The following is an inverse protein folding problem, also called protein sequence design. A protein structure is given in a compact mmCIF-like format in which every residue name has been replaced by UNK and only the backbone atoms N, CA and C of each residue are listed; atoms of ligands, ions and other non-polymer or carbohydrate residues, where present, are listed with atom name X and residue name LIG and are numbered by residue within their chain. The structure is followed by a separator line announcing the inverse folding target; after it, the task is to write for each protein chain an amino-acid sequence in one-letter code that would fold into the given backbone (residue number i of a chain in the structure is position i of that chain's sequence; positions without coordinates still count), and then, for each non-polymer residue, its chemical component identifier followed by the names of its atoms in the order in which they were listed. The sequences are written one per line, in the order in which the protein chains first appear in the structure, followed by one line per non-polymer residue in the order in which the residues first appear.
data_IF_585380083057
#
_entry.id   IF_585380083057
#
_cell.length_a   1.000
_cell.length_b   1.000
_cell.length_c   1.000
_cell.angle_alpha   90.00
_cell.angle_beta   90.00
_cell.angle_gamma   90.00
#
_symmetry.space_group_name_H-M   'P 1'
#
loop_
_entity.id
_entity.type
_entity.pdbx_description
1 polymer ?
#
# COMPACT_ATOMS: atom_id res chain seq x y z
N UNK A 1 72.08 -23.91 -16.01
CA UNK A 1 72.42 -22.76 -15.55
C UNK A 1 73.11 -22.17 -17.18
N UNK A 2 72.55 -20.84 -16.64
CA UNK A 2 73.03 -20.05 -17.69
C UNK A 2 74.53 -19.25 -17.60
N UNK A 3 75.55 -19.83 -18.28
CA UNK A 3 76.57 -19.02 -18.27
C UNK A 3 77.07 -18.27 -18.47
N UNK A 4 76.45 -17.19 -19.61
CA UNK A 4 76.94 -16.00 -20.15
C UNK A 4 75.79 -14.67 -19.06
N UNK A 5 76.71 -13.64 -18.55
CA UNK A 5 76.52 -12.21 -17.93
C UNK A 5 75.06 -11.84 -18.42
N UNK A 6 74.96 -11.80 -19.73
CA UNK A 6 74.58 -11.03 -20.54
C UNK A 6 72.88 -12.15 -20.03
N UNK A 7 72.80 -13.61 -19.84
CA UNK A 7 71.44 -13.93 -19.87
C UNK A 7 70.98 -13.63 -18.66
N UNK A 8 71.98 -13.65 -17.46
CA UNK A 8 71.50 -12.94 -16.42
C UNK A 8 70.87 -11.91 -16.55
N UNK A 9 71.63 -11.06 -16.93
CA UNK A 9 70.93 -9.77 -17.09
C UNK A 9 69.52 -10.05 -17.72
N UNK A 10 69.12 -10.02 -18.63
CA UNK A 10 67.91 -10.55 -19.67
C UNK A 10 66.86 -11.15 -18.44
N UNK A 11 67.17 -12.19 -18.05
CA UNK A 11 66.60 -13.16 -17.17
C UNK A 11 65.71 -12.42 -15.57
N UNK A 12 66.82 -11.39 -14.94
CA UNK A 12 66.54 -10.39 -14.42
C UNK A 12 65.60 -8.97 -14.78
N UNK A 13 65.82 -8.74 -16.00
CA UNK A 13 64.78 -8.27 -16.43
C UNK A 13 63.29 -8.51 -16.51
N UNK A 14 63.73 -9.78 -17.61
CA UNK A 14 62.02 -10.33 -17.23
C UNK A 14 61.28 -10.43 -16.30
N UNK A 15 62.15 -11.09 -15.24
CA UNK A 15 61.29 -11.49 -13.83
C UNK A 15 61.01 -9.88 -13.00
N UNK A 16 61.30 -8.93 -13.26
CA UNK A 16 61.18 -7.29 -12.41
C UNK A 16 60.14 -6.76 -13.87
N UNK A 17 59.92 -7.32 -14.99
CA UNK A 17 58.80 -6.88 -15.87
C UNK A 17 57.61 -7.68 -15.49
N UNK A 18 57.83 -8.97 -15.03
CA UNK A 18 56.72 -9.85 -14.78
C UNK A 18 56.33 -9.75 -13.46
N UNK A 19 57.21 -9.10 -12.57
CA UNK A 19 56.57 -8.48 -10.93
C UNK A 19 55.23 -7.42 -10.95
N UNK A 20 55.78 -6.61 -12.00
CA UNK A 20 55.88 -5.49 -12.25
C UNK A 20 54.12 -5.64 -12.85
N UNK A 21 54.00 -6.15 -13.96
CA UNK A 21 52.97 -6.70 -14.91
C UNK A 21 51.81 -7.21 -13.57
N UNK A 22 52.32 -7.97 -12.68
CA UNK A 22 51.94 -9.17 -11.52
C UNK A 22 51.00 -7.88 -10.76
N UNK A 23 51.73 -7.23 -10.34
CA UNK A 23 51.84 -5.70 -9.26
C UNK A 23 50.48 -4.93 -9.71
N UNK A 24 51.06 -4.69 -11.06
CA UNK A 24 49.94 -3.86 -11.64
C UNK A 24 47.57 -4.31 -12.05
N UNK A 25 48.29 -6.27 -12.14
CA UNK A 25 47.21 -6.56 -12.16
C UNK A 25 46.22 -6.83 -10.95
N UNK A 26 47.28 -7.42 -9.70
CA UNK A 26 47.05 -7.38 -8.58
C UNK A 26 46.40 -5.76 -7.83
N UNK A 27 46.87 -4.54 -8.16
CA UNK A 27 46.56 -3.94 -7.66
C UNK A 27 44.86 -3.13 -8.05
N UNK A 28 44.49 -3.42 -9.77
CA UNK A 28 43.40 -3.92 -10.30
C UNK A 28 42.01 -4.20 -10.12
N UNK A 29 42.98 -5.91 -9.51
CA UNK A 29 41.71 -6.71 -9.21
C UNK A 29 41.40 -6.42 -7.78
N UNK A 30 42.15 -6.09 -6.96
CA UNK A 30 41.92 -4.97 -5.71
C UNK A 30 41.27 -4.66 -5.32
N UNK A 31 41.72 -3.30 -6.30
CA UNK A 31 40.36 -1.76 -6.78
C UNK A 31 39.09 -2.49 -7.13
N UNK A 32 39.18 -3.40 -7.77
CA UNK A 32 37.61 -3.35 -8.30
C UNK A 32 36.96 -4.46 -7.25
N UNK A 33 37.70 -5.16 -6.64
CA UNK A 33 37.03 -5.85 -5.12
C UNK A 33 36.54 -5.45 -4.11
N UNK A 34 37.64 -3.95 -3.64
CA UNK A 34 37.00 -3.11 -2.98
C UNK A 34 35.93 -1.88 -3.67
N UNK A 35 36.19 -1.75 -4.94
CA UNK A 35 35.08 -0.95 -5.70
C UNK A 35 33.60 -1.53 -5.74
N UNK A 36 33.67 -3.00 -5.03
CA UNK A 36 32.61 -3.57 -4.89
C UNK A 36 31.37 -3.47 -5.92
N UNK A 37 32.01 -3.98 -7.11
CA UNK A 37 31.38 -4.19 -8.54
C UNK A 37 30.12 -5.28 -8.29
N UNK A 38 29.14 -4.53 -8.67
CA UNK A 38 27.63 -5.56 -9.21
C UNK A 38 27.19 -5.76 -10.32
N UNK A 39 27.14 -6.88 -10.48
CA UNK A 39 25.81 -7.42 -11.84
C UNK A 39 24.59 -7.73 -11.87
N UNK A 40 24.00 -7.47 -12.24
CA UNK A 40 22.28 -7.41 -11.98
C UNK A 40 21.98 -8.85 -13.02
N UNK A 41 21.96 -10.67 -12.58
CA UNK A 41 21.26 -11.69 -13.32
C UNK A 41 19.51 -10.90 -13.17
N UNK A 42 19.05 -10.91 -14.59
CA UNK A 42 17.77 -11.33 -14.75
C UNK A 42 17.36 -12.48 -15.24
N UNK A 43 16.34 -13.25 -14.98
CA UNK A 43 15.90 -14.57 -15.12
C UNK A 43 14.47 -13.57 -15.28
N UNK A 44 14.15 -15.14 -16.48
CA UNK A 44 12.35 -14.79 -16.95
C UNK A 44 11.94 -16.64 -16.53
N UNK A 45 11.16 -16.31 -15.84
CA UNK A 45 9.87 -17.61 -15.43
C UNK A 45 8.83 -17.57 -15.63
N UNK A 46 8.22 -18.41 -16.66
CA UNK A 46 6.91 -18.44 -16.99
C UNK A 46 6.25 -19.67 -16.08
N UNK A 47 5.18 -18.87 -15.41
CA UNK A 47 4.52 -20.18 -14.48
C UNK A 47 2.98 -20.63 -14.96
N UNK A 48 2.37 -21.33 -14.46
CA UNK A 48 1.33 -22.30 -15.09
C UNK A 48 0.21 -21.75 -14.13
N UNK A 49 0.27 -20.90 -13.15
CA UNK A 49 -0.98 -20.39 -12.53
C UNK A 49 0.35 -19.05 -11.74
N UNK A 50 -0.02 -17.82 -12.46
CA UNK A 50 0.25 -16.85 -11.12
C UNK A 50 -1.04 -16.67 -9.78
N UNK A 51 -1.04 -16.37 -8.32
CA UNK A 51 -1.40 -16.22 -7.56
C UNK A 51 -1.62 -14.18 -7.56
N UNK A 52 -2.57 -13.64 -7.77
CA UNK A 52 -3.28 -12.70 -7.69
C UNK A 52 -3.50 -12.42 -5.68
N UNK A 53 -2.00 -13.41 -5.54
CA UNK A 53 -0.82 -13.26 -4.68
C UNK A 53 0.26 -13.84 -5.31
N UNK A 54 1.04 -13.63 -6.43
CA UNK A 54 2.40 -14.57 -6.49
C UNK A 54 2.58 -15.78 -5.93
N UNK A 55 2.92 -17.22 -5.73
CA UNK A 55 3.94 -18.03 -5.79
C UNK A 55 4.40 -18.21 -6.72
N UNK A 56 5.62 -18.18 -6.54
CA UNK A 56 7.03 -19.07 -7.02
C UNK A 56 7.64 -19.71 -6.41
N UNK A 57 6.65 -21.21 -6.68
CA UNK A 57 7.52 -22.49 -6.44
C UNK A 57 8.47 -22.95 -7.11
N UNK A 58 9.64 -23.09 -6.64
CA UNK A 58 10.57 -23.97 -7.42
C UNK A 58 11.04 -25.11 -6.65
N UNK A 59 11.71 -25.95 -7.54
CA UNK A 59 12.27 -27.69 -6.92
C UNK A 59 13.18 -27.65 -6.16
N UNK A 60 13.62 -25.96 -5.79
CA UNK A 60 14.66 -26.15 -4.41
C UNK A 60 13.65 -25.86 -3.21
N UNK A 61 12.64 -25.90 -3.00
CA UNK A 61 11.14 -25.31 -2.25
C UNK A 61 11.03 -24.08 -2.16
N UNK A 62 9.84 -23.03 -1.84
CA UNK A 62 8.71 -22.26 -1.76
C UNK A 62 9.61 -21.30 -2.03
N UNK A 63 9.67 -20.17 -3.38
CA UNK A 63 11.19 -19.07 -3.50
C UNK A 63 10.17 -17.42 -2.84
N UNK A 64 8.90 -17.61 -2.44
CA UNK A 64 8.15 -16.77 -2.15
C UNK A 64 6.78 -16.65 -2.34
N UNK A 65 6.35 -15.40 -1.38
CA UNK A 65 4.63 -15.32 -1.79
C UNK A 65 4.86 -13.89 -2.03
N UNK A 66 4.50 -13.88 -3.12
CA UNK A 66 4.25 -12.44 -3.15
C UNK A 66 2.65 -12.22 -2.94
N UNK A 67 2.52 -10.89 -2.42
CA UNK A 67 0.80 -10.71 -2.15
C UNK A 67 0.74 -9.30 -2.90
N UNK A 68 -0.17 -9.42 -3.84
CA UNK A 68 -1.11 -8.44 -4.39
C UNK A 68 -2.61 -8.63 -4.02
N UNK A 69 -2.68 -7.54 -2.57
CA UNK A 69 -3.88 -7.44 -2.56
C UNK A 69 -4.87 -6.09 -3.39
N UNK A 70 -5.94 -6.35 -3.60
CA UNK A 70 -6.56 -4.94 -4.20
C UNK A 70 -7.83 -5.09 -3.16
N UNK A 71 -7.54 -3.48 -3.32
CA UNK A 71 -8.69 -2.92 -1.86
C UNK A 71 -9.35 -1.97 -2.28
N UNK A 72 -10.68 -1.61 -2.00
CA UNK A 72 -11.76 -1.06 -2.49
C UNK A 72 -12.17 0.00 -1.45
N UNK A 73 -12.32 1.69 -1.62
CA UNK A 73 -12.35 2.40 -0.85
C UNK A 73 -13.51 3.23 -1.73
N UNK A 74 -14.41 4.22 -0.56
CA UNK A 74 -14.60 5.24 -1.27
C UNK A 74 -13.95 6.67 -1.20
N UNK A 75 -13.71 7.46 -1.89
CA UNK A 75 -13.21 8.80 -2.11
C UNK A 75 -13.35 9.16 -0.07
N UNK A 76 -14.87 9.89 0.33
CA UNK A 76 -14.71 10.48 1.20
C UNK A 76 -14.88 9.03 2.48
N UNK A 77 -14.80 9.75 3.68
CA UNK A 77 -14.86 8.63 4.54
C UNK A 77 -16.30 9.08 5.21
N UNK A 78 -17.58 9.50 5.16
CA UNK A 78 -18.86 9.79 5.47
C UNK A 78 -20.06 8.97 4.40
N UNK A 79 -18.95 7.32 4.08
CA UNK A 79 -19.53 6.14 3.87
C UNK A 79 -20.63 5.91 5.16
N UNK A 80 -21.68 6.58 5.44
CA UNK A 80 -22.29 5.66 6.31
C UNK A 80 -23.34 5.83 6.27
N UNK A 81 -24.66 5.25 7.36
CA UNK A 81 -25.67 5.02 6.88
C UNK A 81 -25.97 6.21 8.09
N UNK A 82 -26.26 7.46 7.08
CA UNK A 82 -26.84 8.87 8.36
C UNK A 82 -28.03 8.76 9.15
N UNK A 83 -28.75 8.47 8.35
CA UNK A 83 -30.53 8.21 9.67
C UNK A 83 -30.46 7.63 10.64
N UNK A 84 -29.51 6.39 10.66
CA UNK A 84 -29.13 5.48 11.42
C UNK A 84 -28.89 5.90 12.66
N UNK A 85 -27.60 6.80 12.38
CA UNK A 85 -26.86 7.27 12.90
C UNK A 85 -27.04 8.65 13.66
N UNK A 86 -28.00 9.41 13.15
CA UNK A 86 -29.13 10.19 13.91
C UNK A 86 -29.66 10.09 14.67
N UNK A 87 -30.44 8.71 14.23
CA UNK A 87 -31.50 7.68 15.40
C UNK A 87 -30.65 7.67 16.86
N UNK A 88 -29.18 6.71 17.16
CA UNK A 88 -28.67 6.92 18.30
C UNK A 88 -28.28 8.21 19.00
N UNK A 89 -27.66 8.87 18.27
CA UNK A 89 -27.94 10.55 18.94
C UNK A 89 -28.78 10.79 19.10
N UNK A 90 -30.29 10.88 18.73
CA UNK A 90 -31.49 11.43 19.22
C UNK A 90 -31.70 10.58 20.54
N UNK A 91 -31.22 9.20 20.46
CA UNK A 91 -31.70 8.65 21.47
C UNK A 91 -30.67 8.93 23.22
N UNK A 92 -29.33 9.47 22.98
CA UNK A 92 -28.74 10.14 24.02
C UNK A 92 -28.80 11.38 23.87
N UNK A 93 -29.26 12.22 23.12
CA UNK A 93 -29.29 13.73 23.15
C UNK A 93 -30.84 14.20 22.82
N UNK A 94 -31.52 14.10 23.79
CA UNK A 94 -32.78 14.31 22.96
C UNK A 94 -32.90 15.78 22.43
N UNK A 95 -33.75 16.00 21.66
CA UNK A 95 -33.81 17.20 20.59
C UNK A 95 -32.62 18.08 19.65
N UNK A 96 -31.52 17.38 19.91
CA UNK A 96 -31.05 17.88 19.08
C UNK A 96 -31.34 18.09 17.44
N UNK A 97 -30.89 19.13 16.77
CA UNK A 97 -31.17 19.63 15.13
C UNK A 97 -30.78 18.75 14.23
N UNK A 98 -31.57 18.20 13.51
CA UNK A 98 -30.65 17.72 12.30
C UNK A 98 -29.43 18.43 11.81
N UNK A 99 -28.91 19.32 11.85
CA UNK A 99 -28.04 20.25 11.48
C UNK A 99 -27.27 19.76 12.55
N UNK A 100 -27.14 19.82 13.78
CA UNK A 100 -26.58 19.75 15.15
C UNK A 100 -26.00 18.09 14.94
N UNK A 101 -26.83 17.79 14.76
CA UNK A 101 -26.41 16.16 14.45
C UNK A 101 -25.88 15.84 13.36
N UNK A 102 -25.71 16.32 12.25
CA UNK A 102 -24.98 16.21 11.02
C UNK A 102 -23.42 16.77 11.23
N UNK A 103 -23.35 17.78 11.94
CA UNK A 103 -22.22 18.70 12.86
C UNK A 103 -21.06 17.88 13.22
N UNK A 104 -22.29 17.04 14.61
CA UNK A 104 -21.69 16.53 15.43
C UNK A 104 -21.37 14.60 14.89
N UNK A 105 -21.90 14.28 13.50
CA UNK A 105 -21.05 13.34 13.45
C UNK A 105 -19.76 13.65 12.39
N UNK A 106 -19.99 14.67 11.43
CA UNK A 106 -18.60 15.39 10.88
C UNK A 106 -17.60 15.45 11.92
N UNK A 107 -17.72 15.88 13.37
CA UNK A 107 -16.51 15.94 14.08
C UNK A 107 -16.17 15.04 14.41
N UNK A 108 -17.07 13.76 14.77
CA UNK A 108 -16.11 12.60 15.16
C UNK A 108 -15.71 11.73 13.99
N UNK A 109 -15.92 12.03 12.60
CA UNK A 109 -15.44 11.68 11.42
C UNK A 109 -13.97 12.21 11.38
N UNK A 110 -13.96 13.38 11.33
CA UNK A 110 -12.79 14.55 11.35
C UNK A 110 -11.88 14.61 12.60
N UNK A 111 -12.41 13.75 13.45
CA UNK A 111 -11.91 13.56 14.96
C UNK A 111 -10.96 12.11 15.08
N UNK A 112 -11.80 11.12 13.57
CA UNK A 112 -10.99 10.09 13.60
C UNK A 112 -9.59 9.98 12.94
N UNK A 113 -9.05 10.92 12.51
CA UNK A 113 -7.68 11.70 11.81
C UNK A 113 -8.12 10.91 10.58
N UNK A 114 -9.42 10.97 9.49
CA UNK A 114 -9.68 10.57 8.08
C UNK A 114 -10.06 11.66 7.53
N UNK A 115 -8.90 11.54 6.19
CA UNK A 115 -9.10 12.69 5.27
C UNK A 115 -10.65 13.35 4.61
N UNK A 116 -10.03 14.10 3.58
CA UNK A 116 -11.02 14.87 2.80
C UNK A 116 -12.40 15.35 3.64
N UNK A 117 -11.99 16.02 4.95
CA UNK A 117 -12.84 16.71 5.54
C UNK A 117 -12.45 18.18 5.52
N UNK A 118 -11.27 18.59 5.37
CA UNK A 118 -10.78 19.90 5.01
C UNK A 118 -12.10 21.00 5.05
N UNK A 119 -12.83 20.97 4.09
CA UNK A 119 -13.97 22.04 3.80
C UNK A 119 -15.22 22.13 4.81
N UNK A 120 -14.81 21.21 5.99
CA UNK A 120 -15.76 21.12 6.99
C UNK A 120 -15.07 21.71 8.02
N UNK A 121 -13.90 21.27 8.58
CA UNK A 121 -12.87 21.70 9.20
C UNK A 121 -13.21 22.85 9.71
N UNK A 122 -12.18 23.34 8.23
CA UNK A 122 -11.87 24.92 8.26
C UNK A 122 -12.98 26.07 8.49
N UNK A 123 -14.08 25.68 8.49
CA UNK A 123 -15.10 25.99 8.93
C UNK A 123 -15.61 26.50 10.16
N UNK A 124 -15.46 25.31 10.92
CA UNK A 124 -15.66 25.81 12.11
C UNK A 124 -14.76 26.59 13.24
N UNK A 125 -15.33 26.98 14.17
CA UNK A 125 -14.59 28.11 15.19
C UNK A 125 -14.63 27.33 16.23
N UNK A 126 -13.36 28.08 17.22
CA UNK A 126 -12.62 27.37 18.39
C UNK A 126 -14.49 27.16 19.43
N UNK A 127 -15.39 27.83 19.96
CA UNK A 127 -16.29 27.82 20.04
C UNK A 127 -17.14 26.61 19.68
N UNK A 128 -17.49 26.53 18.64
CA UNK A 128 -18.26 25.41 18.04
C UNK A 128 -17.69 24.12 18.25
N UNK A 129 -15.92 24.25 18.09
CA UNK A 129 -15.10 22.52 18.52
C UNK A 129 -15.69 22.08 19.64
N UNK A 130 -15.56 23.22 20.55
CA UNK A 130 -15.93 22.95 22.41
C UNK A 130 -17.51 22.34 22.32
N UNK A 131 -18.46 23.24 21.91
CA UNK A 131 -19.72 22.50 21.94
C UNK A 131 -19.84 21.18 21.15
N UNK A 132 -19.20 20.86 19.89
CA UNK A 132 -19.49 19.65 19.15
C UNK A 132 -18.58 18.26 20.53
N UNK A 133 -17.19 19.11 20.61
CA UNK A 133 -17.13 18.46 21.63
C UNK A 133 -17.81 17.79 23.19
N UNK A 134 -18.23 18.89 23.69
CA UNK A 134 -19.46 18.60 24.50
C UNK A 134 -20.58 17.41 24.07
N UNK A 135 -20.97 17.84 22.96
CA UNK A 135 -21.91 16.96 22.65
C UNK A 135 -21.59 15.32 21.95
N UNK A 136 -20.44 15.20 21.59
CA UNK A 136 -19.94 14.07 21.09
C UNK A 136 -19.34 13.21 22.83
N UNK A 137 -19.24 14.02 23.84
CA UNK A 137 -18.78 13.36 25.22
C UNK A 137 -20.45 12.78 25.66
N UNK A 138 -21.42 13.48 25.79
CA UNK A 138 -22.77 12.80 25.71
C UNK A 138 -23.04 11.73 24.83
N UNK A 139 -22.75 11.73 23.24
CA UNK A 139 -22.80 10.63 22.37
C UNK A 139 -21.95 9.92 22.53
N UNK A 140 -20.24 10.02 22.73
CA UNK A 140 -19.95 8.40 23.20
C UNK A 140 -20.71 7.91 24.95
N UNK A 141 -20.97 8.80 25.22
CA UNK A 141 -21.06 7.83 26.63
C UNK A 141 -20.40 7.07 27.20
N UNK A 142 -20.48 5.75 27.85
CA UNK A 142 -19.55 4.81 28.74
C UNK A 142 -18.44 4.52 27.51
N UNK A 143 -18.87 4.32 26.59
CA UNK A 143 -17.43 3.75 25.67
C UNK A 143 -16.32 4.24 25.27
N UNK A 144 -15.33 3.25 25.20
CA UNK A 144 -13.92 3.65 25.14
C UNK A 144 -13.96 4.94 23.66
N UNK A 145 -12.72 5.60 23.40
CA UNK A 145 -13.13 5.86 21.67
C UNK A 145 -12.91 4.93 20.75
N UNK A 146 -12.33 3.73 21.34
CA UNK A 146 -11.44 2.61 20.26
C UNK A 146 -13.54 2.19 19.68
N UNK A 147 -13.70 1.70 20.66
CA UNK A 147 -15.47 0.84 20.95
C UNK A 147 -16.47 1.87 20.00
N UNK A 148 -16.26 3.05 20.11
CA UNK A 148 -16.86 3.97 19.44
C UNK A 148 -16.73 4.34 18.55
N UNK A 149 -15.44 4.49 17.57
CA UNK A 149 -14.90 4.35 16.60
C UNK A 149 -15.46 3.04 15.94
N UNK A 150 -15.30 1.93 15.87
CA UNK A 150 -15.78 0.68 15.60
C UNK A 150 -16.99 0.27 15.31
N UNK A 151 -17.64 0.88 16.48
CA UNK A 151 -19.46 1.09 16.19
C UNK A 151 -19.68 1.92 14.93
N UNK A 152 -19.20 2.99 15.16
CA UNK A 152 -19.52 4.08 14.09
C UNK A 152 -19.37 3.75 12.41
N UNK A 153 -17.97 3.27 12.20
CA UNK A 153 -17.53 2.62 11.11
C UNK A 153 -17.75 0.91 10.60
N UNK A 154 -17.91 0.21 11.23
CA UNK A 154 -18.61 -1.26 11.09
C UNK A 154 -19.89 -1.30 11.57
N UNK A 155 -20.55 -0.91 12.11
CA UNK A 155 -22.01 -0.79 12.60
C UNK A 155 -23.40 -0.24 11.43
N UNK A 156 -22.18 1.28 11.33
CA UNK A 156 -23.10 1.78 10.63
C UNK A 156 -22.33 2.70 9.57
N UNK A 157 -21.32 2.39 9.45
CA UNK A 157 -20.56 2.29 7.86
C UNK A 157 -21.26 1.56 7.12
N UNK A 158 -21.00 1.76 5.51
CA UNK A 158 -21.39 0.53 4.61
C UNK A 158 -21.05 -0.91 4.50
N UNK A 159 -21.77 -1.65 4.17
CA UNK A 159 -21.20 -3.33 3.96
C UNK A 159 -20.92 -3.63 2.56
N UNK A 160 -20.55 -4.90 2.85
CA UNK A 160 -19.52 -5.09 1.09
C UNK A 160 -20.77 -5.43 0.49
N UNK A 161 -21.96 -5.83 0.54
CA UNK A 161 -23.01 -5.65 -0.59
C UNK A 161 -23.57 -4.17 -1.28
N UNK A 162 -23.19 -3.25 0.01
CA UNK A 162 -23.37 -1.92 -0.52
C UNK A 162 -22.37 -1.17 -1.14
N UNK A 163 -21.21 -1.63 -1.45
CA UNK A 163 -19.65 -1.54 -2.53
C UNK A 163 -19.66 -2.32 -3.60
N UNK A 164 -20.31 -3.02 -3.85
CA UNK A 164 -20.20 -4.18 -4.92
C UNK A 164 -21.26 -4.62 -5.90
N UNK A 165 -21.65 -4.12 -6.74
CA UNK A 165 -22.36 -5.17 -7.16
C UNK A 165 -22.50 -6.21 -7.68
N UNK A 166 -21.28 -6.42 -8.66
CA UNK A 166 -20.77 -8.25 -9.22
C UNK A 166 -19.25 -7.72 -9.23
N UNK A 167 -18.57 -9.35 -9.13
CA UNK A 167 -17.30 -9.61 -8.96
C UNK A 167 -17.14 -11.00 -10.35
N UNK A 168 -15.68 -10.72 -11.05
CA UNK A 168 -15.87 -11.42 -11.89
C UNK A 168 -14.33 -12.06 -12.00
N UNK A 169 -13.56 -13.13 -12.19
CA UNK A 169 -12.14 -13.79 -12.13
C UNK A 169 -12.35 -14.31 -13.85
N UNK A 170 -11.87 -13.81 -14.76
CA UNK A 170 -12.18 -14.50 -16.63
C UNK A 170 -13.60 -13.52 -16.88
N UNK A 171 -14.54 -15.11 -17.23
CA UNK A 171 -15.54 -14.77 -17.38
C UNK A 171 -16.98 -15.67 -16.16
N UNK A 172 -15.89 -15.59 -15.07
CA UNK A 172 -16.91 -16.77 -14.32
C UNK A 172 -17.17 -15.46 -12.89
N UNK A 173 -18.39 -15.95 -12.60
CA UNK A 173 -18.96 -14.76 -11.50
C UNK A 173 -18.74 -15.05 -10.13
N UNK A 174 -18.78 -14.64 -9.08
CA UNK A 174 -18.20 -15.24 -8.09
C UNK A 174 -18.92 -14.10 -6.76
N UNK A 175 -19.03 -14.09 -5.94
CA UNK A 175 -19.80 -13.50 -4.46
C UNK A 175 -18.53 -12.83 -4.01
N UNK A 176 -18.46 -11.14 -4.34
CA UNK A 176 -17.61 -10.34 -3.85
C UNK A 176 -17.15 -10.37 -2.28
N UNK A 177 -18.21 -10.57 -1.56
CA UNK A 177 -18.13 -10.51 0.28
C UNK A 177 -18.07 -11.69 0.20
N UNK A 178 -18.05 -12.79 0.06
CA UNK A 178 -16.94 -14.19 0.29
C UNK A 178 -15.23 -14.02 -0.11
N UNK A 179 -15.00 -13.15 -1.09
CA UNK A 179 -13.67 -12.83 -1.38
C UNK A 179 -13.06 -11.24 -0.61
N UNK A 180 -13.81 -10.51 -0.29
CA UNK A 180 -13.36 -9.26 0.21
C UNK A 180 -13.82 -9.01 1.93
N UNK A 181 -12.73 -8.61 2.12
CA UNK A 181 -12.98 -8.32 3.82
C UNK A 181 -12.53 -7.27 4.29
N UNK A 182 -13.90 -6.80 5.03
CA UNK A 182 -13.48 -4.98 5.85
C UNK A 182 -11.93 -5.12 6.44
N UNK A 183 -11.24 -3.89 5.96
CA UNK A 183 -10.08 -3.47 6.06
C UNK A 183 -9.83 -1.60 6.55
N UNK A 184 -8.95 -1.53 7.44
CA UNK A 184 -8.56 -0.07 7.57
C UNK A 184 -7.72 0.61 6.55
N UNK A 185 -7.81 1.49 5.82
CA UNK A 185 -7.06 2.06 4.90
C UNK A 185 -6.26 3.46 5.57
N UNK A 186 -4.97 3.77 5.73
CA UNK A 186 -4.35 4.86 6.51
C UNK A 186 -5.39 6.42 6.28
N UNK A 187 -5.71 6.66 6.41
CA UNK A 187 -6.38 8.29 6.04
C UNK A 187 -7.84 8.15 5.66
N UNK A 188 -7.84 6.88 5.32
CA UNK A 188 -9.28 6.49 4.37
C UNK A 188 -10.31 6.34 4.87
N UNK A 189 -10.29 5.25 6.14
CA UNK A 189 -11.23 4.79 6.62
C UNK A 189 -11.67 3.40 6.44
N UNK A 190 -12.65 2.49 6.43
CA UNK A 190 -13.62 1.08 6.22
C UNK A 190 -13.24 1.08 4.56
N UNK A 191 -12.64 -0.10 4.49
CA UNK A 191 -12.41 -0.33 2.98
C UNK A 191 -12.65 -1.85 2.73
N UNK A 192 -12.95 -2.25 1.65
CA UNK A 192 -12.76 -4.11 1.60
C UNK A 192 -11.47 -4.55 0.55
N UNK A 193 -10.73 -5.32 1.57
CA UNK A 193 -9.15 -6.03 0.74
C UNK A 193 -9.65 -7.52 0.72
N UNK A 194 -9.87 -7.56 -1.03
CA UNK A 194 -9.93 -9.08 -1.55
C UNK A 194 -8.53 -9.78 -0.80
N UNK A 195 -9.72 -11.08 -0.48
CA UNK A 195 -8.14 -11.91 0.22
C UNK A 195 -7.40 -12.34 -0.74
N UNK A 196 -6.49 -13.60 -1.08
CA UNK A 196 -5.89 -14.05 -1.94
C UNK A 196 -6.62 -15.28 -2.76
N UNK A 197 -6.17 -14.37 -4.25
CA UNK A 197 -6.97 -15.52 -5.19
C UNK A 197 -5.85 -15.89 -6.37
N UNK A 198 -6.17 -16.68 -7.42
CA UNK A 198 -5.56 -17.20 -8.40
C UNK A 198 -5.84 -16.92 -9.74
N UNK A 199 -4.75 -16.47 -10.48
CA UNK A 199 -5.05 -15.61 -11.58
C UNK A 199 -4.04 -17.41 -12.55
N UNK A 200 -5.09 -17.83 -13.03
CA UNK A 200 -5.07 -18.89 -14.13
C UNK A 200 -4.57 -19.17 -15.12
N UNK A 201 -5.43 -17.92 -15.93
CA UNK A 201 -5.13 -17.74 -17.13
C UNK A 201 -5.05 -16.36 -17.65
N UNK A 202 -3.92 -16.14 -18.25
CA UNK A 202 -3.40 -14.86 -19.49
C UNK A 202 -4.68 -13.72 -19.53
N UNK A 203 -4.32 -12.78 -19.02
CA UNK A 203 -5.15 -11.11 -19.78
C UNK A 203 -6.82 -11.24 -19.47
N UNK A 204 -7.93 -11.23 -20.56
CA UNK A 204 -8.83 -11.39 -20.55
C UNK A 204 -9.63 -12.42 -20.15
N UNK A 205 -9.18 -13.34 -19.74
CA UNK A 205 -9.02 -15.21 -19.88
C UNK A 205 -8.98 -15.45 -17.86
N UNK A 206 -8.38 -14.67 -17.12
CA UNK A 206 -7.92 -14.42 -16.06
C UNK A 206 -7.54 -13.42 -14.83
N UNK A 207 -8.09 -12.32 -15.76
CA UNK A 207 -8.08 -10.68 -15.40
C UNK A 207 -9.33 -10.75 -13.83
N UNK A 208 -9.15 -10.26 -12.68
CA UNK A 208 -10.18 -9.49 -12.13
C UNK A 208 -11.12 -8.42 -12.68
N UNK A 209 -12.35 -8.43 -12.95
CA UNK A 209 -13.14 -7.41 -12.87
C UNK A 209 -14.19 -7.23 -11.76
N UNK A 210 -14.60 -5.95 -11.32
CA UNK A 210 -15.11 -5.04 -10.09
C UNK A 210 -16.12 -4.52 -10.49
N UNK A 211 -17.75 -4.71 -10.60
CA UNK A 211 -18.30 -3.25 -10.75
C UNK A 211 -18.52 -2.55 -9.72
N UNK A 212 -18.39 -1.63 -8.92
CA UNK A 212 -18.13 -1.60 -7.93
C UNK A 212 -19.49 -0.17 -7.82
N UNK A 213 -20.88 -0.17 -6.76
CA UNK A 213 -21.50 0.81 -6.91
C UNK A 213 -21.45 1.95 -6.12
N UNK A 214 -21.75 3.05 -6.61
CA UNK A 214 -21.90 4.45 -5.74
C UNK A 214 -22.30 4.72 -4.27
N UNK A 215 -21.83 4.88 -3.80
CA UNK A 215 -21.87 4.60 -2.58
C UNK A 215 -22.85 6.02 -1.90
N UNK A 216 -22.94 6.55 -1.00
CA UNK A 216 -23.41 7.93 -0.55
C UNK A 216 -22.31 8.25 0.03
N UNK A 217 -22.39 9.68 -0.08
CA UNK A 217 -21.48 10.57 0.60
C UNK A 217 -22.47 11.82 1.06
N UNK A 218 -23.06 11.90 2.56
CA UNK A 218 -24.16 12.72 2.51
C UNK A 218 -23.69 14.06 3.48
N UNK A 219 -22.77 14.08 3.82
CA UNK A 219 -21.84 15.04 4.51
C UNK A 219 -20.95 16.05 3.51
N UNK A 220 -19.93 15.40 3.12
CA UNK A 220 -18.96 15.83 2.18
C UNK A 220 -19.01 16.57 0.66
N UNK A 221 -19.84 15.81 0.15
CA UNK A 221 -20.61 16.05 -0.78
C UNK A 221 -21.92 16.67 -1.51
N UNK A 222 -22.02 17.73 -2.46
CA UNK A 222 -23.21 18.36 -2.56
C UNK A 222 -24.15 17.49 -3.01
N UNK A 223 -23.83 16.75 -3.65
CA UNK A 223 -24.72 15.41 -4.61
C UNK A 223 -25.05 14.48 -3.33
N UNK A 224 -24.64 14.31 -2.24
CA UNK A 224 -24.83 13.52 -1.57
C UNK A 224 -24.05 11.66 -2.05
N UNK A 225 -23.58 11.64 -3.01
CA UNK A 225 -23.07 10.32 -3.27
C UNK A 225 -21.18 10.59 -3.54
N UNK A 226 -21.19 9.53 -3.61
CA UNK A 226 -19.27 9.47 -3.40
C UNK A 226 -19.17 9.51 -5.41
N UNK A 227 -18.02 10.76 -5.37
CA UNK A 227 -17.82 10.66 -6.49
C UNK A 227 -17.03 9.97 -7.51
N UNK A 228 -16.22 9.16 -7.04
CA UNK A 228 -15.33 8.32 -7.72
C UNK A 228 -14.88 6.79 -6.22
N UNK A 229 -14.72 5.94 -6.75
CA UNK A 229 -14.11 4.66 -6.09
C UNK A 229 -12.53 5.11 -6.42
N UNK A 230 -12.10 4.27 -4.85
CA UNK A 230 -10.30 4.42 -4.85
C UNK A 230 -10.00 2.87 -5.06
N UNK A 231 -9.06 2.43 -5.61
CA UNK A 231 -8.31 0.89 -5.68
C UNK A 231 -7.50 1.04 -5.05
N UNK A 232 -6.92 0.55 -3.98
CA UNK A 232 -5.55 0.38 -3.83
C UNK A 232 -4.70 -0.96 -4.17
N UNK A 233 -3.58 -0.84 -4.97
CA UNK A 233 -2.91 -2.16 -5.19
C UNK A 233 -1.85 -2.04 -3.97
N UNK A 234 -1.96 -2.61 -2.89
CA UNK A 234 -1.18 -3.45 -1.93
C UNK A 234 -0.32 -4.33 -1.72
N UNK A 235 0.48 -4.62 -0.77
CA UNK A 235 0.68 -5.91 -0.65
C UNK A 235 0.28 -6.51 0.80
N UNK A 236 0.58 -7.71 1.11
CA UNK A 236 -0.74 -8.61 2.10
C UNK A 236 -0.12 -8.42 3.66
N UNK A 237 0.91 -7.26 3.57
CA UNK A 237 1.14 -6.62 5.21
C UNK A 237 0.00 -5.89 5.54
N UNK A 238 -0.13 -5.67 7.00
CA UNK A 238 -1.03 -5.50 7.61
C UNK A 238 -1.04 -3.95 7.61
N UNK A 239 -0.15 -3.51 7.24
CA UNK A 239 -0.32 -1.81 6.76
C UNK A 239 -0.59 -1.20 5.21
N UNK A 240 -1.78 -0.11 5.09
CA UNK A 240 -2.74 0.00 3.82
C UNK A 240 -2.27 1.27 3.94
N UNK A 241 -0.56 1.80 3.47
CA UNK A 241 -0.73 3.32 2.70
C UNK A 241 -1.67 3.88 2.04
N UNK A 242 -2.02 4.89 1.76
CA UNK A 242 -2.68 5.84 0.37
C UNK A 242 -1.76 5.74 -0.76
N UNK A 243 -0.93 5.30 -0.75
CA UNK A 243 -0.23 4.99 -2.68
C UNK A 243 0.12 3.18 -2.63
N UNK A 244 0.23 2.52 -3.90
CA UNK A 244 -0.47 3.20 -5.11
C UNK A 244 -1.73 3.17 -4.68
N UNK A 245 -2.78 4.42 -5.54
CA UNK A 245 -3.69 4.42 -5.68
C UNK A 245 -4.44 5.01 -6.97
N UNK A 246 -5.52 4.22 -7.75
CA UNK A 246 -6.36 4.63 -8.38
C UNK A 246 -7.57 4.75 -8.57
N UNK A 247 -7.73 6.09 -8.50
CA UNK A 247 -9.27 6.59 -8.63
C UNK A 247 -9.88 5.95 -10.25
N UNK A 248 -11.37 5.58 -9.97
CA UNK A 248 -12.21 5.07 -11.01
C UNK A 248 -13.45 6.14 -10.65
N UNK A 249 -13.45 7.06 -11.94
CA UNK A 249 -15.00 8.22 -12.23
C UNK A 249 -15.84 7.26 -12.72
N UNK A 250 -17.26 7.79 -12.18
CA UNK A 250 -18.29 7.64 -12.93
C UNK A 250 -18.31 7.34 -14.55
N UNK A 251 -18.87 6.07 -14.90
CA UNK A 251 -18.58 5.43 -16.63
C UNK A 251 -17.47 5.35 -17.14
N UNK A 252 -16.49 5.37 -15.83
CA UNK A 252 -15.23 4.66 -16.27
C UNK A 252 -15.04 3.44 -16.34
N UNK A 253 -14.36 2.79 -16.95
CA UNK A 253 -13.41 1.64 -17.30
C UNK A 253 -12.28 1.97 -17.00
N UNK A 254 -11.42 1.25 -15.66
CA UNK A 254 -9.81 1.33 -15.55
C UNK A 254 -9.49 0.04 -15.54
N UNK A 255 -8.43 -0.23 -16.50
CA UNK A 255 -7.74 -1.66 -16.50
C UNK A 255 -6.39 -1.21 -15.98
N UNK A 256 -6.07 -1.79 -15.13
CA UNK A 256 -4.66 -2.22 -14.30
C UNK A 256 -3.73 -3.43 -14.80
N UNK A 257 -2.67 -3.05 -15.62
CA UNK A 257 -1.99 -4.45 -15.58
C UNK A 257 -0.75 -4.47 -15.26
N UNK A 258 -0.45 -5.34 -14.80
CA UNK A 258 0.30 -5.96 -13.51
C UNK A 258 1.50 -6.67 -14.54
N UNK A 259 2.88 -6.14 -14.06
CA UNK A 259 4.20 -7.35 -14.50
C UNK A 259 4.81 -7.44 -12.97
N UNK A 260 4.94 -8.63 -12.67
CA UNK A 260 5.43 -9.17 -11.25
C UNK A 260 6.99 -9.28 -11.08
N UNK A 261 7.58 -8.65 -11.00
CA UNK A 261 9.28 -8.79 -10.45
C UNK A 261 9.58 -9.21 -9.18
N UNK A 262 10.05 -9.94 -8.81
CA UNK A 262 11.25 -10.51 -7.15
C UNK A 262 12.43 -9.74 -7.70
N UNK A 263 12.70 -8.56 -6.81
CA UNK A 263 14.03 -8.47 -6.73
C UNK A 263 14.83 -8.98 -5.15
N UNK A 264 15.96 -9.23 -5.35
CA UNK A 264 16.88 -9.70 -4.32
C UNK A 264 18.12 -8.93 -4.41
N UNK A 265 17.91 -7.71 -3.96
CA UNK A 265 19.41 -6.35 -3.92
C UNK A 265 20.62 -7.11 -3.26
N UNK A 266 21.79 -6.70 -2.93
CA UNK A 266 22.63 -6.59 -1.52
C UNK A 266 22.45 -5.54 -1.12
N UNK A 267 22.60 -6.12 0.47
CA UNK A 267 21.93 -4.99 1.66
C UNK A 267 23.50 -3.39 1.09
N UNK A 268 24.18 -3.52 0.88
CA UNK A 268 25.90 -3.09 1.00
C UNK A 268 25.49 -1.63 0.30
N UNK A 269 24.90 -1.09 -0.44
CA UNK A 269 24.68 0.00 -0.89
C UNK A 269 23.97 0.73 -0.40
N UNK A 270 23.46 0.86 0.51
CA UNK A 270 22.71 1.16 1.98
C UNK A 270 21.31 2.11 1.10
N UNK A 271 20.79 1.53 -0.09
CA UNK A 271 19.35 1.42 -0.89
C UNK A 271 18.04 0.55 -0.49
N UNK A 272 19.15 -0.46 0.18
CA UNK A 272 17.32 -1.29 0.81
C UNK A 272 18.22 -1.73 1.96
N UNK A 273 17.11 -2.05 3.05
CA UNK A 273 16.86 -2.78 4.37
C UNK A 273 16.79 -3.95 4.53
N UNK A 274 17.58 -4.98 5.45
CA UNK A 274 16.88 -6.15 5.83
C UNK A 274 16.24 -6.63 7.33
N UNK A 275 15.51 -5.10 7.33
CA UNK A 275 14.73 -5.03 8.59
C UNK A 275 12.97 -5.74 8.12
N UNK A 276 13.01 -7.09 9.10
CA UNK A 276 11.76 -7.10 8.71
C UNK A 276 9.99 -6.19 8.59
N UNK A 277 10.77 -5.19 9.46
CA UNK A 277 9.82 -4.25 9.28
C UNK A 277 9.41 -3.03 8.27
N UNK A 278 10.34 -3.56 7.40
CA UNK A 278 10.58 -2.92 6.19
C UNK A 278 10.26 -3.79 4.72
N UNK A 279 9.27 -5.12 4.92
CA UNK A 279 8.88 -6.27 4.51
C UNK A 279 7.62 -5.57 3.64
N UNK A 280 6.93 -4.97 4.28
CA UNK A 280 5.36 -4.23 3.75
C UNK A 280 6.02 -2.96 3.15
N UNK A 281 5.71 -2.56 1.96
CA UNK A 281 5.78 -1.67 0.90
C UNK A 281 5.45 -0.02 1.99
N UNK A 282 4.33 -0.44 2.20
CA UNK A 282 3.97 0.62 3.41
C UNK A 282 4.21 0.77 5.02
N UNK A 283 4.31 -0.36 5.15
CA UNK A 283 4.67 -0.36 6.85
C UNK A 283 5.98 0.37 7.34
N UNK A 284 7.14 0.97 6.96
CA UNK A 284 8.09 2.26 7.29
C UNK A 284 7.04 3.12 6.75
N UNK A 285 6.76 3.40 5.87
CA UNK A 285 5.78 4.67 5.79
C UNK A 285 4.16 5.21 6.63
N UNK A 286 3.91 3.86 7.16
CA UNK A 286 2.57 4.09 8.16
C UNK A 286 3.02 4.02 9.52
N UNK A 287 4.18 3.78 9.65
CA UNK A 287 4.91 3.86 11.14
C UNK A 287 5.36 5.49 11.66
N UNK A 288 6.46 5.55 10.33
CA UNK A 288 6.87 7.16 10.40
C UNK A 288 5.59 8.06 10.98
N UNK A 289 4.44 7.72 9.66
CA UNK A 289 3.49 9.15 9.53
C UNK A 289 2.86 9.20 10.93
N UNK A 290 2.67 7.72 11.64
CA UNK A 290 2.44 7.17 12.99
C UNK A 290 3.08 7.97 14.36
N UNK A 291 4.38 8.03 13.94
CA UNK A 291 4.95 8.23 14.54
C UNK A 291 5.25 9.88 14.92
N UNK A 292 5.39 10.42 14.10
CA UNK A 292 5.62 11.94 13.63
C UNK A 292 4.60 12.56 13.87
N UNK A 293 3.42 12.23 12.88
CA UNK A 293 2.37 13.32 13.20
C UNK A 293 1.10 12.88 14.13
N UNK A 294 1.65 11.90 14.90
CA UNK A 294 0.34 11.92 15.79
C UNK A 294 0.89 11.31 17.38
N UNK A 295 1.78 10.15 17.40
CA UNK A 295 2.11 9.95 18.56
C UNK A 295 3.22 10.58 19.23
N UNK A 296 4.34 11.28 18.42
CA UNK A 296 5.13 12.30 18.78
C UNK A 296 4.38 14.01 19.17
N UNK A 297 3.34 14.42 18.75
CA UNK A 297 2.53 15.69 18.75
C UNK A 297 1.78 15.59 19.87
N UNK A 298 0.33 14.11 19.41
CA UNK A 298 -0.78 14.63 20.24
C UNK A 298 -0.32 13.20 21.51
N UNK A 299 0.99 12.71 21.66
CA UNK A 299 0.54 11.48 22.99
C UNK A 299 -0.36 10.51 22.82
N UNK A 300 -1.28 9.95 21.13
CA UNK A 300 -1.88 9.14 21.73
C UNK A 300 -1.89 8.29 20.10
N UNK A 301 -3.02 7.33 19.67
CA UNK A 301 -2.81 6.71 18.70
C UNK A 301 -3.72 7.31 18.11
N UNK A 302 -3.90 6.98 16.67
CA UNK A 302 -5.22 6.85 15.80
C UNK A 302 -5.68 5.63 16.09
N UNK A 303 -7.52 5.33 15.79
CA UNK A 303 -7.77 4.43 16.39
C UNK A 303 -7.95 3.22 15.77
N UNK A 304 -7.42 3.33 13.90
CA UNK A 304 -7.17 2.36 12.83
C UNK A 304 -5.87 1.67 13.07
N UNK A 305 -5.05 2.70 13.67
CA UNK A 305 -3.52 2.19 13.73
C UNK A 305 -3.09 2.00 15.25
N UNK A 306 -4.13 2.22 16.09
CA UNK A 306 -3.44 1.21 17.89
C UNK A 306 -3.15 -0.01 17.99
N UNK A 307 -3.41 -0.46 16.64
CA UNK A 307 -2.88 -2.37 17.14
C UNK A 307 -1.19 -2.41 16.65
N UNK A 308 -0.65 -0.69 16.32
CA UNK A 308 1.04 -0.73 15.46
C UNK A 308 1.38 -0.21 16.88
N UNK A 309 0.91 0.09 18.39
CA UNK A 309 1.57 1.02 19.59
C UNK A 309 1.54 0.16 20.51
N UNK A 310 2.25 0.21 21.55
CA UNK A 310 1.81 -0.47 22.86
C UNK A 310 2.19 0.66 23.82
N UNK A 311 1.14 0.84 24.99
CA UNK A 311 0.84 1.78 25.82
C UNK A 311 0.79 3.44 25.73
N UNK A 312 -0.24 3.41 23.86
CA UNK A 312 -0.87 4.25 24.23
C UNK A 312 -2.52 4.44 23.58
N UNK A 313 -3.36 5.16 24.25
CA UNK A 313 -4.65 5.30 24.55
C UNK A 313 -4.89 5.97 23.08
N UNK A 314 -5.92 5.95 22.29
CA UNK A 314 -6.74 6.10 21.70
C UNK A 314 -6.86 7.59 21.23
N UNK A 315 -6.68 8.60 20.49
CA UNK A 315 -6.82 10.10 20.47
C UNK A 315 -8.07 10.53 20.78
N UNK A 316 -8.37 11.61 21.60
CA UNK A 316 -9.88 11.92 21.71
C UNK A 316 -9.95 12.92 20.52
N UNK A 317 -11.17 13.18 19.84
CA UNK A 317 -11.41 13.97 18.90
C UNK A 317 -11.16 15.38 18.70
N UNK A 318 -11.34 15.96 19.98
CA UNK A 318 -10.52 17.07 20.08
C UNK A 318 -9.16 17.70 20.08
N UNK A 319 -8.48 16.61 20.55
CA UNK A 319 -6.87 16.87 19.95
C UNK A 319 -6.80 16.72 18.16
N UNK A 320 -7.39 15.84 17.42
CA UNK A 320 -7.21 15.62 16.17
C UNK A 320 -8.08 16.71 15.28
N UNK A 321 -9.07 17.01 15.79
CA UNK A 321 -9.40 18.11 15.24
C UNK A 321 -9.04 19.52 15.19
N UNK A 322 -8.41 20.07 16.33
CA UNK A 322 -7.57 21.08 16.57
C UNK A 322 -6.08 21.14 15.65
N UNK A 323 -5.37 19.83 15.92
CA UNK A 323 -4.57 19.55 14.89
C UNK A 323 -4.84 19.19 13.63
N UNK A 324 -5.68 19.17 12.72
CA UNK A 324 -6.53 18.28 12.54
C UNK A 324 -5.19 18.22 10.86
N UNK A 325 -4.68 19.88 9.91
CA UNK A 325 -4.23 19.68 9.07
C UNK A 325 -2.57 19.26 9.09
N UNK A 326 -1.97 19.18 10.92
CA UNK A 326 -1.08 18.84 10.87
C UNK A 326 -1.63 17.13 10.58
N UNK A 327 -1.86 16.90 11.33
CA UNK A 327 -2.45 14.71 11.11
C UNK A 327 -2.84 14.17 9.67
N UNK A 328 -3.52 15.21 8.95
CA UNK A 328 -3.96 14.50 7.70
C UNK A 328 -3.23 15.16 6.94
N UNK A 329 -2.56 16.31 6.45
CA UNK A 329 -2.51 17.14 5.27
C UNK A 329 -1.13 17.60 5.30
N UNK A 330 -0.34 17.61 6.58
CA UNK A 330 0.68 18.16 6.30
C UNK A 330 2.20 17.44 5.83
N UNK A 331 2.61 17.82 4.87
CA UNK A 331 4.00 17.04 4.39
C UNK A 331 4.49 16.13 5.30
N UNK A 332 5.03 14.87 5.04
CA UNK A 332 6.08 14.12 5.48
C UNK A 332 7.36 14.62 5.04
N UNK A 333 7.89 16.09 5.60
CA UNK A 333 9.10 15.73 5.46
C UNK A 333 9.97 15.36 6.35
N UNK A 334 10.63 13.94 5.26
CA UNK A 334 11.36 13.29 6.26
C UNK A 334 12.72 13.73 6.60
N UNK A 335 12.46 14.44 8.39
CA UNK A 335 13.60 15.11 8.76
C UNK A 335 14.06 13.68 9.80
N UNK A 336 14.40 12.81 8.72
CA UNK A 336 15.45 11.73 9.48
C UNK A 336 15.53 10.42 8.75
N UNK A 337 16.00 9.60 8.49
CA UNK A 337 16.35 8.49 8.29
C UNK A 337 15.51 8.36 6.99
N UNK A 338 15.51 8.27 5.59
CA UNK A 338 14.42 6.94 4.74
C UNK A 338 14.05 6.00 4.92
N UNK A 339 12.69 5.86 4.12
CA UNK A 339 12.18 4.90 4.31
C UNK A 339 13.19 3.67 3.36
N UNK A 340 14.02 2.66 3.70
CA UNK A 340 14.54 1.77 2.69
C UNK A 340 13.54 0.81 2.19
N UNK A 341 13.56 0.47 0.85
CA UNK A 341 12.55 -0.72 0.57
C UNK A 341 13.35 -1.85 1.28
N UNK A 342 12.77 -3.44 1.55
CA UNK A 342 13.46 -4.37 1.52
C UNK A 342 14.01 -4.96 0.33
N UNK A 343 15.26 -5.71 0.73
CA UNK A 343 16.44 -5.95 -0.39
C UNK A 343 16.07 -7.13 -1.05
N UNK A 344 14.82 -8.11 -0.31
CA UNK A 344 14.35 -9.11 -1.05
C UNK A 344 12.79 -8.99 -1.03
N UNK A 345 12.12 -8.24 -2.01
CA UNK A 345 10.62 -7.98 -2.15
C UNK A 345 10.18 -8.06 -3.95
N UNK A 346 8.96 -8.21 -3.42
CA UNK A 346 8.21 -8.05 -4.78
C UNK A 346 8.13 -6.67 -5.30
N UNK A 347 8.18 -6.38 -6.83
CA UNK A 347 8.12 -4.98 -7.08
C UNK A 347 6.97 -5.10 -8.55
N UNK A 348 5.87 -4.21 -8.17
CA UNK A 348 4.82 -4.60 -9.59
C UNK A 348 5.05 -3.51 -10.28
N UNK A 349 5.41 -3.43 -11.28
CA UNK A 349 5.10 -2.31 -12.33
C UNK A 349 3.08 -2.06 -12.96
N UNK A 350 2.42 -1.32 -12.87
CA UNK A 350 1.77 -1.09 -13.15
C UNK A 350 1.38 -0.28 -14.63
N UNK A 351 0.74 -0.83 -15.32
CA UNK A 351 0.56 0.01 -17.10
C UNK A 351 -1.07 -0.07 -16.78
N UNK A 352 -1.23 1.87 -17.02
CA UNK A 352 -2.84 2.12 -16.37
C UNK A 352 -3.17 2.33 -18.03
N UNK A 353 -4.48 1.74 -17.71
CA UNK A 353 -5.57 1.68 -19.62
C UNK A 353 -6.92 2.49 -18.69
N UNK A 354 -7.27 3.68 -19.58
CA UNK A 354 -8.93 4.34 -19.31
C UNK A 354 -10.02 4.15 -20.47
N UNK A 355 -10.98 3.99 -20.77
CA UNK A 355 -12.16 3.65 -21.04
C UNK A 355 -13.40 4.01 -20.95
N UNK A 356 -14.08 4.45 -22.02
CA UNK A 356 -15.42 4.92 -21.33
C UNK A 356 -16.73 3.24 -21.04
N UNK A 357 -16.74 3.16 -19.85
CA UNK A 357 -17.79 1.62 -19.71
C UNK A 357 -18.66 2.01 -20.96
N UNK A 358 -18.98 0.70 -21.57
CA UNK A 358 -19.32 0.49 -22.36
C UNK A 358 -21.03 -0.05 -21.97
N UNK A 359 -22.12 0.98 -23.31
CA UNK A 359 -23.83 0.63 -22.79
C UNK A 359 -23.50 -0.87 -22.48
N UNK A 360 -23.11 -1.97 -22.88
CA UNK A 360 -23.48 -3.40 -22.94
C UNK A 360 -23.52 -3.72 -21.05
N UNK A 361 -22.65 -2.55 -20.25
CA UNK A 361 -22.16 -3.70 -19.34
C UNK A 361 -22.76 -2.38 -18.53
N UNK A 362 -22.88 -1.09 -18.68
CA UNK A 362 -24.15 -0.19 -17.43
C UNK A 362 -25.44 -1.34 -17.44
N UNK A 363 -25.85 -1.75 -15.93
CA UNK A 363 -26.94 -1.84 -15.59
C UNK A 363 -28.05 -0.62 -15.44
N UNK A 364 -29.19 -1.55 -16.13
CA UNK A 364 -30.03 0.06 -16.16
C UNK A 364 -30.47 0.76 -15.01
N UNK A 365 -30.15 1.83 -14.60
CA UNK A 365 -30.63 2.65 -13.26
C UNK A 365 -29.83 2.99 -12.49
N UNK A 366 -28.37 2.23 -11.91
CA UNK A 366 -27.40 2.75 -11.27
C UNK A 366 -25.88 3.15 -12.10
N UNK A 367 -25.70 4.00 -11.28
CA UNK A 367 -24.08 4.75 -12.01
C UNK A 367 -23.21 2.99 -11.01
N UNK A 368 -22.41 3.31 -12.01
CA UNK A 368 -21.45 2.01 -11.61
C UNK A 368 -20.24 2.56 -11.86
N UNK A 369 -18.82 2.40 -11.16
CA UNK A 369 -17.18 2.51 -11.41
C UNK A 369 -16.99 0.94 -11.71
N UNK A 370 -16.38 0.88 -12.63
CA UNK A 370 -15.32 -0.97 -14.07
C UNK A 370 -13.95 -0.47 -13.16
N UNK A 371 -13.79 -1.59 -12.48
CA UNK A 371 -12.29 -1.64 -11.90
C UNK A 371 -11.99 -3.21 -12.66
N UNK A 372 -10.03 -3.19 -13.48
CA UNK A 372 -10.21 -4.14 -14.39
C UNK A 372 -8.62 -4.19 -13.54
N UNK A 373 -8.44 -5.81 -13.14
CA UNK A 373 -7.01 -6.24 -12.81
C UNK A 373 -6.52 -7.46 -13.05
N UNK A 374 -5.19 -7.45 -13.84
CA UNK A 374 -4.37 -8.61 -13.53
C UNK A 374 -3.77 -8.90 -14.96
N UNK A 375 -2.49 -9.82 -14.98
CA UNK A 375 -1.31 -10.04 -15.71
C UNK A 375 -1.73 -10.42 -17.40
N UNK A 376 -1.23 -9.69 -18.12
CA UNK A 376 -1.44 -10.17 -19.42
C UNK A 376 -0.62 -11.24 -19.58
N UNK A 377 0.72 -11.75 -19.33
CA UNK A 377 1.42 -13.57 -19.11
C UNK A 377 1.48 -14.01 -17.54
N UNK A 378 1.16 -14.77 -17.81
CA UNK A 378 1.97 -15.72 -16.34
C UNK A 378 3.07 -16.01 -16.19
N UNK A 379 3.51 -14.55 -16.04
CA UNK A 379 5.31 -14.48 -16.39
C UNK A 379 5.88 -13.79 -14.81
N UNK A 380 6.98 -13.98 -14.41
CA UNK A 380 7.93 -13.40 -13.75
C UNK A 380 9.20 -13.26 -13.83
N UNK A 381 9.47 -11.88 -13.95
CA UNK A 381 11.03 -11.68 -13.82
C UNK A 381 11.64 -11.79 -12.11
N UNK A 382 12.37 -12.58 -12.40
CA UNK A 382 13.71 -12.06 -10.90
C UNK A 382 15.21 -11.85 -11.76
N UNK A 383 15.42 -10.86 -10.35
CA UNK A 383 16.77 -9.91 -10.81
C UNK A 383 17.08 -9.94 -9.19
N UNK A 384 18.25 -10.45 -9.38
CA UNK A 384 19.57 -10.84 -8.37
C UNK A 384 20.50 -9.96 -8.94
N UNK A 385 20.91 -9.63 -7.73
CA UNK A 385 21.86 -8.82 -7.31
C UNK A 385 23.22 -9.50 -7.30
N UNK A 386 24.24 -9.72 -8.01
CA UNK A 386 25.60 -10.39 -7.69
C UNK A 386 27.17 -9.98 -7.94
N UNK A 387 27.68 -10.08 -7.01
CA UNK A 387 29.35 -9.71 -6.78
C UNK A 387 29.48 -10.07 -8.08
N UNK A 388 29.85 -9.09 -9.32
CA UNK A 388 30.99 -9.17 -10.05
C UNK A 388 31.88 -10.22 -10.04
N UNK A 389 32.82 -10.76 -8.60
CA UNK A 389 34.16 -11.42 -8.61
C UNK A 389 34.10 -12.38 -8.57
N UNK A 390 32.12 -13.43 -8.59
CA UNK A 390 32.10 -14.83 -8.68
C UNK A 390 31.70 -15.51 -9.94
N UNK A 391 31.94 -14.48 -11.19
CA UNK A 391 31.49 -14.93 -12.32
C UNK A 391 32.73 -15.54 -13.00
N UNK A 392 34.54 -15.09 -12.50
CA UNK A 392 35.44 -16.00 -12.69
C UNK A 392 35.64 -17.42 -12.36
N UNK A 393 34.84 -17.72 -11.26
CA UNK A 393 34.91 -18.90 -10.62
C UNK A 393 34.14 -20.29 -11.20
N UNK A 394 33.25 -20.21 -11.87
CA UNK A 394 32.21 -21.01 -12.24
C UNK A 394 32.24 -21.14 -13.68
N UNK A 395 33.28 -21.04 -14.53
CA UNK A 395 33.51 -21.76 -16.16
C UNK A 395 35.21 -22.20 -16.22
N UNK A 396 35.08 -23.71 -15.13
CA UNK A 396 36.59 -24.49 -15.29
C UNK A 396 36.21 -25.77 -14.58
N UNK A 397 35.12 -25.96 -14.78
CA UNK A 397 35.04 -28.26 -15.08
C UNK A 397 33.98 -27.94 -15.84
N UNK A 398 34.40 -28.63 -17.20
CA UNK A 398 33.44 -29.20 -17.58
C UNK A 398 34.20 -29.63 -19.25
N UNK A 399 35.49 -30.04 -19.30
CA UNK A 399 35.77 -30.73 -20.41
C UNK A 399 36.41 -32.23 -20.19
#
# INVERSE_FOLDING_TARGET
MAQSLTARIVWVIVVLACALIALFFTDKVVSEYVARQTTTLITFKRAKQLELPVIVVSKAGVLGVCWLGIEVCPKNPDAIVLDAVKREIRARIPFLSDEDAVNLISYAIAGSGMANMDSIVSKWQPLQIQRLHSLFLRWKGSRDYLQFYNDLFFRHGYKCKDLFHSCYIGYDKFDCCDKFQPRFVMLRGKCYRMIAQFQTAPDVHGRIALLIKQLPSPIVESSKKQPQAIVFLTDNHTDTSTFPRFYVNENESVFVRFVARLLRMSPWESECSMLDEDKGRATCYVKKYHEYRVLGPLNCSLFYLHHRVQGYDVCEPLRIVYNYNVVVNGAIGFVGERCLPHCHRWYHEFKIYRSDITQRFKPTNETIFRFESGFTNLEVYILLDRCRCAFYSTKSTKK
#
